data_IF_212135128114
#
_entry.id   IF_212135128114
#
_cell.length_a   1.000
_cell.length_b   1.000
_cell.length_c   1.000
_cell.angle_alpha   90.00
_cell.angle_beta   90.00
_cell.angle_gamma   90.00
#
_symmetry.space_group_name_H-M   'P 1'
#
loop_
_entity.id
_entity.type
_entity.pdbx_description
1 polymer ?
#
# COMPACT_ATOMS: atom_id res chain seq x y z
N UNK A 1 16.09 -9.11 -10.84
CA UNK A 1 14.96 -10.15 -11.71
C UNK A 1 13.63 -10.01 -12.17
N UNK A 2 14.03 -10.48 -13.39
CA UNK A 2 12.33 -10.10 -14.21
C UNK A 2 10.88 -10.30 -13.91
N UNK A 3 11.00 -10.37 -12.80
CA UNK A 3 8.98 -9.98 -11.76
C UNK A 3 9.71 -9.74 -10.53
N UNK A 4 10.39 -8.34 -9.85
CA UNK A 4 10.17 -8.58 -8.66
C UNK A 4 9.20 -7.97 -8.33
N UNK A 5 8.43 -8.73 -7.40
CA UNK A 5 7.38 -7.98 -6.46
C UNK A 5 7.72 -7.67 -5.12
N UNK A 6 6.77 -6.51 -4.60
CA UNK A 6 7.06 -5.92 -2.99
C UNK A 6 6.17 -6.28 -2.28
N UNK A 7 5.88 -7.63 -2.08
CA UNK A 7 4.75 -8.15 -1.48
C UNK A 7 5.57 -9.39 -0.19
N UNK A 8 4.79 -9.64 0.88
CA UNK A 8 5.26 -10.80 1.91
C UNK A 8 4.25 -11.15 2.76
N UNK A 9 4.04 -12.42 3.07
CA UNK A 9 3.07 -13.53 4.34
C UNK A 9 3.68 -13.31 5.19
N UNK A 10 3.02 -13.32 6.63
CA UNK A 10 3.26 -13.59 7.57
C UNK A 10 1.84 -14.45 7.65
N UNK A 11 2.49 -15.98 8.80
CA UNK A 11 1.88 -16.57 9.76
C UNK A 11 1.45 -16.56 10.62
N UNK A 12 0.48 -16.98 10.90
CA UNK A 12 -0.26 -16.11 12.67
C UNK A 12 -0.34 -16.92 13.43
N UNK A 13 0.55 -17.40 14.63
CA UNK A 13 0.14 -18.44 15.53
C UNK A 13 -1.39 -18.32 16.51
N UNK A 14 -1.61 -20.17 16.40
CA UNK A 14 -3.04 -20.00 16.86
C UNK A 14 -2.63 -19.35 18.42
N UNK A 15 -4.02 -19.08 18.60
CA UNK A 15 -4.23 -17.83 19.81
C UNK A 15 -4.62 -16.58 19.63
N UNK A 16 -3.85 -16.04 18.12
CA UNK A 16 -4.08 -14.76 17.82
C UNK A 16 -5.26 -14.55 17.11
N UNK A 17 -5.89 -13.82 16.44
CA UNK A 17 -7.12 -13.21 15.52
C UNK A 17 -6.61 -12.61 14.90
N UNK A 18 -6.73 -12.62 13.22
CA UNK A 18 -6.99 -11.23 11.95
C UNK A 18 -7.77 -10.67 12.19
N UNK A 19 -7.44 -9.26 12.56
CA UNK A 19 -8.47 -8.09 12.39
C UNK A 19 -9.60 -8.39 10.77
N UNK A 20 -10.80 -7.60 11.25
CA UNK A 20 -11.18 -7.66 9.78
C UNK A 20 -11.19 -6.15 9.10
N UNK A 21 -10.59 -4.85 9.77
CA UNK A 21 -10.44 -4.01 9.49
C UNK A 21 -9.52 -3.23 9.37
N UNK A 22 -9.55 -2.13 8.82
CA UNK A 22 -8.20 -1.13 9.10
C UNK A 22 -8.04 -0.22 9.98
N UNK A 23 -6.74 0.04 10.57
CA UNK A 23 -6.73 1.06 11.63
C UNK A 23 -6.37 1.90 10.77
N UNK A 24 -6.67 3.34 11.39
CA UNK A 24 -6.37 4.86 11.07
C UNK A 24 -6.08 5.31 11.54
N UNK A 25 -4.99 4.99 12.95
CA UNK A 25 -4.12 5.44 14.17
C UNK A 25 -5.70 6.63 14.82
N UNK A 26 -6.38 5.97 15.16
CA UNK A 26 -7.23 7.07 15.50
C UNK A 26 -7.73 8.52 14.63
N UNK A 27 -7.17 8.58 13.22
CA UNK A 27 -8.00 9.76 12.51
C UNK A 27 -9.06 9.73 11.85
N UNK A 28 -10.00 8.41 11.75
CA UNK A 28 -11.09 8.49 11.42
C UNK A 28 -11.87 7.08 11.62
N UNK A 29 -11.47 6.78 12.96
CA UNK A 29 -12.25 5.43 13.42
C UNK A 29 -10.75 3.91 13.07
N UNK A 30 -11.80 2.83 12.65
CA UNK A 30 -11.61 1.59 11.96
C UNK A 30 -12.32 1.72 10.71
N UNK A 31 -11.76 1.02 9.48
CA UNK A 31 -12.34 1.13 8.23
C UNK A 31 -12.68 -0.48 7.79
N UNK A 32 -13.83 -1.02 7.80
CA UNK A 32 -14.30 -2.20 7.38
C UNK A 32 -13.51 -2.84 5.98
N UNK A 33 -13.06 -4.21 6.13
CA UNK A 33 -12.69 -4.50 4.30
C UNK A 33 -14.04 -5.71 4.56
N UNK A 34 -14.63 -5.39 2.77
CA UNK A 34 -15.86 -6.25 2.93
C UNK A 34 -15.26 -6.69 1.50
N UNK A 35 -14.19 -6.40 0.75
CA UNK A 35 -13.98 -7.17 -0.75
C UNK A 35 -12.34 -6.73 -0.90
N UNK A 36 -11.86 -7.10 -1.84
CA UNK A 36 -10.91 -6.40 -2.47
C UNK A 36 -10.93 -5.99 -4.23
N UNK A 37 -12.29 -5.73 -4.31
CA UNK A 37 -12.29 -5.38 -5.50
C UNK A 37 -11.38 -3.93 -6.24
N UNK A 38 -10.63 -4.39 -7.11
CA UNK A 38 -9.65 -3.43 -7.49
C UNK A 38 -10.64 -1.77 -7.70
N UNK A 39 -10.23 -0.65 -7.63
CA UNK A 39 -10.71 0.21 -7.42
C UNK A 39 -10.36 1.28 -8.89
N UNK A 40 -10.90 1.45 -9.85
CA UNK A 40 -10.34 2.31 -11.25
C UNK A 40 -9.07 3.83 -10.65
N UNK A 41 -8.61 3.51 -11.69
CA UNK A 41 -7.55 5.01 -12.05
C UNK A 41 -8.51 6.37 -11.47
N UNK A 42 -7.85 7.12 -10.56
CA UNK A 42 -8.94 8.40 -10.42
C UNK A 42 -10.09 7.92 -9.19
N UNK A 43 -10.19 6.73 -8.77
CA UNK A 43 -10.87 6.38 -7.70
C UNK A 43 -10.29 7.18 -6.35
N UNK A 44 -10.83 7.49 -5.40
CA UNK A 44 -10.37 7.74 -3.97
C UNK A 44 -9.99 6.71 -3.38
N UNK A 45 -8.61 6.82 -2.47
CA UNK A 45 -8.03 5.86 -1.61
C UNK A 45 -7.11 6.18 -0.66
N UNK A 46 -7.01 5.64 0.22
CA UNK A 46 -6.35 5.88 1.90
C UNK A 46 -5.15 4.89 2.13
N UNK A 47 -4.36 5.23 2.51
CA UNK A 47 -3.41 4.46 3.45
C UNK A 47 -3.56 4.52 4.89
N UNK A 48 -3.37 3.19 5.36
CA UNK A 48 -2.72 3.45 7.01
C UNK A 48 -1.46 3.26 7.16
N UNK A 49 -0.73 3.67 7.87
CA UNK A 49 0.77 3.21 8.16
C UNK A 49 1.39 3.84 9.21
N UNK A 50 2.48 2.95 9.71
CA UNK A 50 3.05 3.92 11.25
C UNK A 50 3.33 5.12 11.07
N UNK A 51 3.97 5.59 10.16
CA UNK A 51 4.71 7.12 10.13
C UNK A 51 3.48 8.00 10.11
N UNK A 52 3.22 8.00 8.53
CA UNK A 52 2.63 9.18 8.32
C UNK A 52 0.61 9.01 8.67
N UNK A 53 0.16 7.83 9.43
CA UNK A 53 -1.20 7.17 10.26
C UNK A 53 -1.92 7.11 8.90
N UNK A 54 -3.05 8.27 8.65
CA UNK A 54 -4.19 8.18 7.60
C UNK A 54 -4.05 9.05 6.74
N UNK A 55 -3.49 8.81 5.73
CA UNK A 55 -3.36 9.62 4.54
C UNK A 55 -4.52 9.18 3.30
N UNK A 56 -4.84 10.40 2.54
CA UNK A 56 -5.88 9.75 1.84
C UNK A 56 -5.52 10.76 -0.12
N UNK A 57 -6.04 10.11 -0.90
CA UNK A 57 -5.26 10.83 -2.42
C UNK A 57 -6.49 9.95 -3.18
N UNK A 58 -5.89 9.43 -4.45
CA UNK A 58 -6.34 8.95 -5.51
C UNK A 58 -5.41 7.78 -5.85
N UNK A 59 -5.95 6.82 -6.97
CA UNK A 59 -5.27 5.68 -7.54
C UNK A 59 -4.70 6.15 -8.68
N UNK A 60 -3.43 6.43 -9.24
CA UNK A 60 -2.79 6.74 -10.29
C UNK A 60 -3.24 5.58 -11.30
N UNK A 61 -1.86 5.03 -12.14
CA UNK A 61 -2.00 4.01 -12.89
C UNK A 61 -1.55 2.79 -12.40
N UNK A 62 -1.90 1.25 -12.91
CA UNK A 62 -1.48 0.39 -12.45
C UNK A 62 -0.29 -0.59 -13.75
N UNK A 63 -0.18 -1.47 -13.47
CA UNK A 63 1.34 -2.30 -13.89
C UNK A 63 2.41 -1.10 -14.38
N UNK A 64 2.87 -0.12 -13.09
CA UNK A 64 4.40 0.64 -13.18
C UNK A 64 5.40 -0.36 -12.76
N UNK A 65 6.27 -0.35 -12.87
CA UNK A 65 7.91 -0.40 -12.86
C UNK A 65 8.87 0.45 -12.23
N UNK A 66 8.87 0.61 -10.72
CA UNK A 66 9.56 1.34 -10.13
C UNK A 66 11.08 1.04 -9.64
N UNK A 67 12.35 1.90 -10.06
CA UNK A 67 13.34 1.54 -9.34
C UNK A 67 13.76 2.41 -7.45
N UNK A 68 13.92 0.85 -6.91
CA UNK A 68 14.29 1.92 -5.84
C UNK A 68 15.91 1.64 -5.48
N UNK A 69 16.44 2.68 -5.48
CA UNK A 69 17.75 2.86 -5.56
C UNK A 69 18.49 2.77 -4.12
N UNK A 70 19.34 1.49 -3.93
CA UNK A 70 20.20 1.34 -2.70
C UNK A 70 21.16 2.45 -2.32
N UNK A 71 20.52 3.14 -1.03
CA UNK A 71 21.37 4.44 -0.61
C UNK A 71 22.95 3.96 0.32
N UNK A 72 23.04 2.69 0.34
CA UNK A 72 24.17 1.98 0.55
C UNK A 72 24.86 1.55 -0.41
N UNK A 73 24.31 2.29 -1.37
CA UNK A 73 25.88 2.21 -3.06
C UNK A 73 25.72 0.57 -3.72
N UNK A 74 24.60 -0.32 -3.00
CA UNK A 74 24.07 -1.91 -3.47
C UNK A 74 23.68 -1.34 -5.05
N UNK A 75 23.09 -2.68 -5.71
CA UNK A 75 22.44 -2.65 -6.76
C UNK A 75 20.91 -2.00 -6.36
N UNK A 76 20.67 -1.64 -7.32
CA UNK A 76 19.21 -0.85 -7.40
C UNK A 76 18.61 -2.00 -8.03
N UNK A 77 16.93 -1.67 -7.42
CA UNK A 77 16.09 -3.39 -7.51
C UNK A 77 14.77 -2.32 -8.00
N UNK A 78 14.29 -3.29 -9.41
CA UNK A 78 13.51 -3.14 -10.00
C UNK A 78 12.47 -3.52 -9.86
N UNK A 79 11.12 -2.94 -8.99
CA UNK A 79 9.87 -3.61 -9.20
C UNK A 79 8.92 -3.28 -10.01
N UNK A 80 8.25 -4.27 -10.24
CA UNK A 80 7.13 -4.46 -11.58
C UNK A 80 5.78 -4.60 -11.47
N UNK A 81 4.74 -4.03 -11.86
CA UNK A 81 3.48 -4.39 -11.33
C UNK A 81 2.29 -3.98 -10.10
N UNK A 82 3.52 -2.49 -9.74
CA UNK A 82 3.02 -2.15 -8.65
C UNK A 82 1.43 -1.40 -9.54
N UNK A 83 1.29 -0.28 -8.28
CA UNK A 83 0.28 0.84 -8.54
C UNK A 83 0.76 1.55 -8.35
N UNK A 84 0.37 3.08 -9.33
CA UNK A 84 0.79 4.64 -8.12
C UNK A 84 -0.21 5.46 -7.65
N UNK A 85 -0.03 6.15 -6.65
CA UNK A 85 -1.23 6.99 -6.57
C UNK A 85 -0.62 8.31 -6.10
N UNK A 86 -1.87 8.88 -5.67
CA UNK A 86 -1.85 10.74 -5.08
C UNK A 86 -1.40 10.43 -3.16
N UNK A 87 -1.71 9.35 -2.88
CA UNK A 87 -1.69 9.41 -1.23
C UNK A 87 -0.10 9.56 -0.45
N UNK A 88 0.09 10.06 0.40
CA UNK A 88 1.22 10.50 0.77
C UNK A 88 1.60 9.16 1.40
N UNK A 89 3.41 9.27 1.69
CA UNK A 89 3.75 7.90 1.99
C UNK A 89 4.84 8.29 2.42
N UNK A 90 5.95 7.65 3.60
CA UNK A 90 7.02 8.36 4.29
C UNK A 90 7.35 6.90 4.72
N UNK A 91 9.05 6.82 4.94
CA UNK A 91 9.89 5.46 5.55
C UNK A 91 8.45 5.16 6.84
N UNK A 92 8.79 4.02 7.50
CA UNK A 92 7.83 3.13 7.96
C UNK A 92 6.14 3.00 7.28
N UNK A 93 6.10 3.79 6.78
CA UNK A 93 4.72 3.09 6.06
C UNK A 93 4.50 1.86 4.91
N UNK A 94 5.71 1.55 4.80
CA UNK A 94 5.77 0.11 4.40
C UNK A 94 5.09 -0.90 5.03
N UNK A 95 4.33 -1.85 4.06
CA UNK A 95 3.23 -2.44 4.07
C UNK A 95 2.12 -2.28 4.63
N UNK A 96 1.82 -1.09 5.08
CA UNK A 96 0.61 -0.63 5.54
C UNK A 96 -0.57 -0.58 4.26
N UNK A 97 -1.98 -1.30 4.85
CA UNK A 97 -2.63 -1.34 3.87
C UNK A 97 -3.44 -0.05 3.25
N UNK A 98 -3.83 -0.16 1.97
CA UNK A 98 -4.22 0.60 0.82
C UNK A 98 -5.77 -0.04 1.14
N UNK A 99 -6.77 1.26 0.93
CA UNK A 99 -8.53 0.70 0.82
C UNK A 99 -9.46 2.19 0.29
N UNK A 100 -10.34 1.72 -0.79
CA UNK A 100 -11.23 2.51 -1.17
C UNK A 100 -12.44 2.10 -0.85
N UNK A 101 -13.05 2.94 0.01
CA UNK A 101 -14.29 2.73 0.83
C UNK A 101 -14.00 1.66 1.55
N UNK A 102 -14.59 0.65 1.65
CA UNK A 102 -14.34 -0.98 2.29
C UNK A 102 -13.93 -1.98 1.12
N UNK A 103 -13.46 -1.59 0.37
CA UNK A 103 -12.56 -2.61 -0.67
C UNK A 103 -10.57 -2.17 -0.54
N UNK A 104 -10.35 -3.29 0.31
CA UNK A 104 -8.80 -3.75 0.01
C UNK A 104 -8.32 -3.73 -1.28
N UNK A 105 -6.86 -2.80 -1.16
CA UNK A 105 -6.54 -2.25 -2.23
C UNK A 105 -5.40 -2.63 -2.65
N UNK A 106 -4.09 -3.24 -2.06
CA UNK A 106 -2.62 -3.25 -1.57
C UNK A 106 -2.29 -2.76 -0.17
N UNK A 107 -1.03 -3.02 -0.81
CA UNK A 107 0.23 -2.73 0.51
C UNK A 107 1.24 -2.07 -0.29
N UNK A 108 1.67 -0.47 0.83
CA UNK A 108 2.53 0.14 0.69
C UNK A 108 4.06 -0.29 0.29
N UNK A 109 4.51 -0.18 -0.89
CA UNK A 109 5.38 -1.06 -1.52
C UNK A 109 6.69 0.59 -0.52
N UNK A 110 6.28 2.18 -1.46
CA UNK A 110 7.40 3.15 -1.70
C UNK A 110 6.90 4.50 -1.70
N UNK A 111 7.38 5.27 -1.90
CA UNK A 111 7.70 6.93 -2.40
C UNK A 111 8.73 7.33 -2.30
N UNK A 112 8.84 8.53 -2.95
CA UNK A 112 9.77 9.64 -3.03
C UNK A 112 10.71 9.94 -1.85
N UNK A 113 11.64 9.92 -1.95
CA UNK A 113 12.88 9.84 -0.24
C UNK A 113 12.82 11.54 0.44
N UNK A 114 12.39 12.16 -0.72
CA UNK A 114 12.35 13.44 -0.29
C UNK A 114 10.69 14.39 0.06
N UNK A 115 9.85 13.11 0.04
CA UNK A 115 8.39 13.30 0.16
C UNK A 115 8.24 13.68 1.66
N UNK A 116 7.49 14.62 2.03
CA UNK A 116 6.30 15.19 2.89
C UNK A 116 5.23 15.34 3.13
N UNK A 117 4.54 14.50 4.24
CA UNK A 117 3.42 14.59 4.30
C UNK A 117 2.71 15.49 5.34
N UNK A 118 3.32 16.60 4.77
CA UNK A 118 2.59 18.08 5.65
C UNK A 118 2.30 18.94 4.71
N UNK A 119 2.22 18.80 3.76
CA UNK A 119 1.60 19.30 2.55
C UNK A 119 2.78 20.54 2.01
N UNK A 120 3.88 20.26 2.49
CA UNK A 120 5.54 20.91 1.69
C UNK A 120 6.01 20.63 0.64
N UNK A 121 6.36 19.58 0.69
CA UNK A 121 6.65 18.31 -0.58
C UNK A 121 6.03 17.66 -1.36
N UNK A 122 6.20 17.47 -2.66
CA UNK A 122 5.26 16.28 -3.14
C UNK A 122 4.30 16.39 -2.79
N UNK A 123 3.14 17.91 -3.16
CA UNK A 123 2.05 17.94 -2.83
C UNK A 123 0.97 17.48 -4.03
N UNK A 124 -0.37 16.71 -3.46
CA UNK A 124 -0.65 16.14 -2.39
C UNK A 124 0.27 15.13 -1.60
N UNK A 125 0.96 14.32 -2.29
CA UNK A 125 1.56 12.92 -2.01
C UNK A 125 1.64 12.36 -3.31
N UNK A 126 2.71 11.00 -3.20
CA UNK A 126 3.16 10.26 -4.08
C UNK A 126 3.80 8.87 -3.96
N UNK A 127 2.94 8.12 -4.38
CA UNK A 127 3.50 6.34 -3.58
C UNK A 127 3.04 5.34 -4.71
N UNK A 128 3.62 4.09 -4.29
CA UNK A 128 3.48 3.31 -5.29
C UNK A 128 3.27 2.03 -4.00
N UNK A 129 1.70 1.08 -4.38
CA UNK A 129 1.53 0.39 -3.62
C UNK A 129 1.62 -0.93 -4.54
N UNK A 130 1.68 -1.96 -4.05
CA UNK A 130 1.46 -3.62 -4.15
C UNK A 130 -0.22 -3.73 -4.43
N UNK A 131 -1.17 -4.07 -5.91
CA UNK A 131 -1.81 -4.35 -5.57
C UNK A 131 -2.45 -5.98 -4.89
N UNK A 132 -3.30 -5.74 -3.71
CA UNK A 132 -3.82 -7.06 -3.17
C UNK A 132 -4.33 -8.00 -4.30
N UNK A 133 -5.34 -7.94 -5.11
CA UNK A 133 -5.61 -8.94 -6.08
C UNK A 133 -4.22 -9.79 -6.79
N UNK A 134 -3.29 -8.80 -6.89
CA UNK A 134 -2.30 -9.76 -7.67
C UNK A 134 -1.29 -10.72 -6.62
N UNK A 135 -1.10 -9.99 -5.52
CA UNK A 135 -0.70 -10.76 -3.76
C UNK A 135 -1.52 -11.94 -3.55
N UNK A 136 -2.89 -11.87 -3.17
CA UNK A 136 -3.69 -13.04 -3.41
C UNK A 136 -3.66 -14.11 -4.46
N UNK A 137 -3.39 -13.36 -5.85
CA UNK A 137 -3.21 -14.69 -6.95
C UNK A 137 -1.87 -15.43 -6.77
N UNK A 138 -1.00 -14.43 -6.66
CA UNK A 138 0.67 -14.94 -6.39
C UNK A 138 0.86 -15.89 -5.57
N UNK A 139 0.02 -16.60 -3.95
CA UNK A 139 0.37 -16.89 -3.11
C UNK A 139 -0.60 -18.17 -2.84
N UNK A 140 -1.72 -17.80 -3.97
CA UNK A 140 -3.05 -18.41 -3.29
C UNK A 140 -4.10 -18.52 -2.85
N UNK A 141 -4.28 -17.17 -2.02
CA UNK A 141 -4.44 -16.89 -0.58
C UNK A 141 -6.29 -15.96 -1.36
N UNK A 142 -7.06 -16.33 0.39
CA UNK A 142 -8.46 -15.31 0.05
C UNK A 142 -8.09 -14.26 1.16
N UNK A 143 -8.96 -13.54 0.92
CA UNK A 143 -9.50 -12.51 1.76
C UNK A 143 -10.53 -12.65 2.70
N UNK A 144 -10.12 -12.82 3.83
CA UNK A 144 -11.21 -12.76 4.78
C UNK A 144 -11.97 -11.30 5.44
N UNK A 145 -13.20 -11.22 5.27
CA UNK A 145 -13.98 -9.88 5.20
C UNK A 145 -14.91 -9.80 6.21
N UNK A 146 -15.55 -8.84 6.07
CA UNK A 146 -16.66 -8.78 7.30
C UNK A 146 -17.59 -8.92 6.60
#
# INVERSE_FOLDING_TARGET
>A
GTRSVDMGIAAVDAGNSIGLDVTTYGRAGTVPVKGSKRAPSGAALCKSGQTTNWTCGKVGSYNVSVTYTDQNGGPDTVVTGLASSSVCTQGGDSGGAYISGDQAQGMTSGGPSNQRCNGQVNSPGSSYFQPLDDALAYYGLTLNTK
#
